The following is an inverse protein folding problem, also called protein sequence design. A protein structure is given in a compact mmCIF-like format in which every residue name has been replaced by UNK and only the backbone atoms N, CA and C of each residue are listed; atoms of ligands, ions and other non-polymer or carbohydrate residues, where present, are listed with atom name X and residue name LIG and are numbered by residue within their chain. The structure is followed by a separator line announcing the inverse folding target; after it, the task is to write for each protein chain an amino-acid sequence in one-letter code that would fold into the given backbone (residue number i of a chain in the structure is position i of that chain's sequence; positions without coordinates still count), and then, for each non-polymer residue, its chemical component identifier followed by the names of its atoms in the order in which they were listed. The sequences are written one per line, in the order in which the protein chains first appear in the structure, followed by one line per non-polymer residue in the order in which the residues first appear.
data_IF_138002948808
#
_entry.id   IF_138002948808
#
_cell.length_a   1.000
_cell.length_b   1.000
_cell.length_c   1.000
_cell.angle_alpha   90.00
_cell.angle_beta   90.00
_cell.angle_gamma   90.00
#
_symmetry.space_group_name_H-M   'P 1'
#
loop_
_entity.id
_entity.type
_entity.pdbx_description
1 polymer ?
#
# COMPACT_ATOMS: atom_id res chain seq x y z
N UNK A 1 -17.79 -76.93 -38.48
CA UNK A 1 -17.98 -77.25 -37.21
C UNK A 1 -17.82 -75.77 -36.78
N UNK A 2 -18.86 -75.43 -35.95
CA UNK A 2 -19.04 -74.10 -34.66
C UNK A 2 -18.14 -73.40 -34.44
N UNK A 3 -17.98 -71.96 -34.86
CA UNK A 3 -18.55 -70.79 -35.15
C UNK A 3 -18.34 -69.19 -35.53
N UNK A 4 -18.85 -68.27 -35.90
CA UNK A 4 -18.18 -67.09 -36.37
C UNK A 4 -18.32 -65.96 -34.88
N UNK A 5 -17.47 -64.88 -35.52
CA UNK A 5 -17.07 -63.37 -34.50
C UNK A 5 -16.87 -62.85 -35.80
N UNK A 6 -17.19 -61.80 -36.20
CA UNK A 6 -17.71 -60.72 -36.13
C UNK A 6 -16.86 -59.89 -37.13
N UNK A 7 -17.50 -59.32 -38.17
CA UNK A 7 -16.99 -58.24 -39.03
C UNK A 7 -16.85 -56.37 -37.85
N UNK A 8 -15.59 -55.75 -38.40
CA UNK A 8 -15.70 -54.21 -38.62
C UNK A 8 -14.86 -54.01 -38.93
N UNK A 9 -14.84 -53.65 -40.45
CA UNK A 9 -14.79 -52.26 -40.90
C UNK A 9 -14.75 -50.50 -40.46
N UNK A 10 -14.18 -50.04 -40.68
CA UNK A 10 -14.63 -48.45 -40.42
C UNK A 10 -13.45 -47.57 -40.58
N UNK A 11 -12.88 -46.99 -41.31
CA UNK A 11 -12.25 -45.46 -41.73
C UNK A 11 -11.45 -44.57 -40.17
N UNK A 12 -10.71 -44.69 -40.64
CA UNK A 12 -9.24 -43.98 -40.41
C UNK A 12 -9.56 -41.99 -40.48
N UNK A 13 -10.34 -41.61 -39.49
CA UNK A 13 -10.94 -40.31 -40.25
C UNK A 13 -9.76 -38.89 -38.69
N UNK A 14 -8.85 -38.90 -39.99
CA UNK A 14 -8.08 -37.64 -39.36
C UNK A 14 -8.69 -36.50 -38.66
N UNK A 15 -8.47 -35.86 -37.29
CA UNK A 15 -9.01 -35.16 -36.79
C UNK A 15 -7.95 -34.43 -35.78
N UNK A 16 -7.47 -33.11 -36.46
CA UNK A 16 -6.27 -32.19 -35.63
C UNK A 16 -6.87 -31.89 -33.85
N UNK A 17 -6.82 -32.43 -33.13
CA UNK A 17 -7.05 -30.73 -31.58
C UNK A 17 -5.21 -31.31 -31.09
N UNK A 18 -4.94 -29.91 -31.04
CA UNK A 18 -3.75 -29.93 -30.08
C UNK A 18 -4.41 -30.30 -28.20
N UNK A 19 -3.52 -30.53 -27.27
CA UNK A 19 -3.57 -30.93 -26.13
C UNK A 19 -3.80 -29.60 -25.38
N UNK A 20 -4.35 -28.86 -24.86
CA UNK A 20 -4.94 -27.71 -23.87
C UNK A 20 -5.72 -28.38 -23.36
N UNK A 21 -5.39 -27.93 -21.79
CA UNK A 21 -5.91 -28.58 -20.23
C UNK A 21 -5.62 -29.75 -19.51
N UNK A 22 -4.50 -29.97 -18.82
CA UNK A 22 -5.00 -29.99 -17.33
C UNK A 22 -3.55 -29.75 -16.84
N UNK A 23 -3.28 -28.44 -16.21
CA UNK A 23 -2.52 -27.79 -15.52
C UNK A 23 -3.22 -27.00 -14.63
N UNK A 24 -4.07 -26.85 -14.01
CA UNK A 24 -4.81 -26.06 -13.26
C UNK A 24 -5.42 -26.86 -11.80
N UNK A 25 -4.59 -27.37 -10.97
CA UNK A 25 -4.78 -27.64 -9.60
C UNK A 25 -3.03 -27.62 -9.10
N UNK A 26 -3.18 -26.78 -7.98
CA UNK A 26 -2.39 -26.48 -7.21
C UNK A 26 -1.15 -25.56 -7.70
N UNK A 27 -1.22 -24.47 -7.81
CA UNK A 27 -0.12 -22.94 -7.80
C UNK A 27 -0.63 -21.57 -7.15
N UNK A 28 -1.56 -21.87 -5.79
CA UNK A 28 -1.89 -20.63 -5.56
C UNK A 28 -0.67 -19.48 -5.47
N UNK A 29 -0.38 -19.27 -6.23
CA UNK A 29 0.64 -18.03 -6.18
C UNK A 29 0.59 -16.87 -5.07
N UNK A 30 0.75 -16.88 -3.77
CA UNK A 30 0.90 -16.24 -3.11
C UNK A 30 1.62 -14.72 -3.52
N UNK A 31 1.01 -14.05 -3.83
CA UNK A 31 1.50 -12.14 -4.66
C UNK A 31 2.28 -11.95 -3.43
N UNK A 32 3.48 -11.84 -3.36
CA UNK A 32 4.33 -11.73 -2.43
C UNK A 32 4.34 -10.00 -2.52
N UNK A 33 3.97 -9.51 -1.15
CA UNK A 33 3.76 -8.67 -0.91
C UNK A 33 4.78 -7.47 -1.47
N UNK A 34 4.37 -6.09 -2.33
CA UNK A 34 5.21 -5.17 -2.91
C UNK A 34 6.44 -4.91 -1.35
N UNK A 35 7.64 -5.10 -1.82
CA UNK A 35 8.66 -4.54 -1.01
C UNK A 35 8.83 -3.07 -0.93
N UNK A 36 7.93 -2.30 0.39
CA UNK A 36 7.72 -0.73 0.68
C UNK A 36 9.65 -0.60 1.03
N UNK A 37 9.86 0.38 0.10
CA UNK A 37 11.09 0.95 0.39
C UNK A 37 11.42 1.42 1.63
N UNK A 38 12.23 1.21 2.60
CA UNK A 38 12.78 1.71 3.91
C UNK A 38 13.59 3.23 4.18
N UNK A 39 13.58 4.00 4.40
CA UNK A 39 14.67 5.13 4.79
C UNK A 39 15.26 4.47 6.23
N UNK A 40 16.72 3.91 5.34
CA UNK A 40 17.86 3.12 6.11
C UNK A 40 18.20 4.19 7.19
N UNK A 41 18.36 5.42 6.92
CA UNK A 41 18.95 6.26 7.73
C UNK A 41 18.17 7.08 8.57
N UNK A 42 16.42 6.92 8.48
CA UNK A 42 15.37 6.96 9.51
C UNK A 42 14.72 6.02 10.22
N UNK A 43 15.31 5.30 10.33
CA UNK A 43 15.13 3.88 11.44
C UNK A 43 15.63 4.40 12.49
N UNK A 44 15.57 3.49 13.49
CA UNK A 44 16.76 2.90 14.91
C UNK A 44 18.00 2.44 14.44
N UNK A 45 19.02 2.62 15.03
CA UNK A 45 19.85 2.03 14.92
C UNK A 45 19.83 0.56 14.85
N UNK A 46 19.52 0.17 16.11
CA UNK A 46 18.76 -1.37 16.25
C UNK A 46 18.58 -2.39 14.98
N UNK A 47 17.15 -1.44 14.75
CA UNK A 47 16.78 -1.76 13.17
C UNK A 47 17.90 -1.57 12.17
N UNK A 48 18.18 -0.95 11.52
CA UNK A 48 19.08 -1.33 10.82
C UNK A 48 20.19 -2.38 10.53
N UNK A 49 20.55 -2.53 12.12
CA UNK A 49 21.48 -3.60 12.42
C UNK A 49 20.68 -4.79 12.15
N UNK A 50 19.46 -5.29 11.99
CA UNK A 50 19.07 -6.39 12.06
C UNK A 50 17.77 -6.25 10.45
N UNK A 51 18.16 -5.51 9.91
CA UNK A 51 17.57 -5.19 9.08
C UNK A 51 17.72 -6.81 7.77
N UNK A 52 19.01 -7.17 7.52
CA UNK A 52 18.97 -8.67 7.04
C UNK A 52 18.30 -9.69 7.89
N UNK A 53 18.14 -9.97 8.61
CA UNK A 53 17.50 -11.10 9.56
C UNK A 53 16.11 -10.48 9.18
N UNK A 54 15.46 -9.62 8.97
CA UNK A 54 13.98 -9.11 9.04
C UNK A 54 13.52 -9.57 7.84
N UNK A 55 14.57 -9.05 6.41
CA UNK A 55 14.61 -9.32 5.20
C UNK A 55 14.50 -10.91 4.89
N UNK A 56 15.72 -11.84 5.60
CA UNK A 56 15.54 -13.31 5.81
C UNK A 56 14.37 -13.75 5.86
N UNK A 57 13.97 -13.20 7.24
CA UNK A 57 12.88 -14.48 7.33
C UNK A 57 11.54 -13.85 6.80
N UNK A 58 11.31 -12.73 6.35
CA UNK A 58 9.85 -12.14 5.29
C UNK A 58 10.38 -12.82 4.28
N UNK A 59 11.28 -12.53 3.24
CA UNK A 59 11.74 -13.43 2.09
C UNK A 59 11.03 -15.15 2.19
N UNK A 60 11.55 -15.51 3.22
CA UNK A 60 11.35 -16.94 3.29
C UNK A 60 10.41 -17.64 3.95
N UNK A 61 9.54 -17.05 5.02
CA UNK A 61 8.80 -17.67 5.92
C UNK A 61 7.28 -16.56 6.10
N UNK A 62 7.02 -15.15 5.66
CA UNK A 62 6.37 -14.24 5.83
C UNK A 62 6.38 -13.61 4.73
N UNK A 63 6.55 -13.55 3.19
CA UNK A 63 6.09 -12.83 2.34
C UNK A 63 4.80 -12.18 2.14
N UNK A 64 3.79 -12.21 2.92
CA UNK A 64 2.62 -11.28 2.98
C UNK A 64 3.37 -9.90 4.37
N UNK A 65 3.95 -10.19 5.28
CA UNK A 65 4.36 -9.25 6.48
C UNK A 65 5.59 -8.22 6.25
N UNK A 66 5.32 -6.90 5.47
CA UNK A 66 6.54 -6.33 4.99
C UNK A 66 7.48 -5.91 5.69
N UNK A 67 8.82 -5.98 5.53
CA UNK A 67 9.73 -5.40 6.56
C UNK A 67 9.67 -4.20 7.27
N UNK A 68 9.09 -3.32 6.73
CA UNK A 68 8.63 -1.85 7.08
C UNK A 68 7.45 -1.94 7.84
N UNK A 69 6.60 -2.95 7.42
CA UNK A 69 5.55 -3.07 8.86
C UNK A 69 6.10 -3.53 9.84
N UNK A 70 7.10 -4.85 10.12
CA UNK A 70 7.80 -5.03 11.25
C UNK A 70 8.36 -4.01 12.02
N UNK A 71 9.23 -3.33 11.31
CA UNK A 71 10.18 -1.95 11.68
C UNK A 71 9.16 -1.03 12.46
N UNK A 72 7.80 -1.06 12.05
CA UNK A 72 7.50 0.59 12.45
C UNK A 72 6.08 -0.34 13.87
N UNK A 73 5.86 -1.49 13.43
CA UNK A 73 5.22 -2.46 14.67
C UNK A 73 6.26 -2.48 16.01
N UNK A 74 7.65 -2.90 15.68
CA UNK A 74 8.44 -3.08 16.95
C UNK A 74 8.54 -1.76 17.46
N UNK A 75 8.84 -0.64 16.50
CA UNK A 75 8.80 0.96 16.59
C UNK A 75 7.65 0.91 18.37
N UNK A 76 5.99 0.18 17.46
CA UNK A 76 4.82 0.78 18.10
C UNK A 76 5.16 0.16 19.63
N UNK A 77 5.94 -1.00 19.49
CA UNK A 77 5.94 -2.12 21.11
C UNK A 77 7.06 -1.40 21.66
N UNK A 78 8.21 -1.44 21.50
CA UNK A 78 9.42 -0.77 22.30
C UNK A 78 10.35 0.25 22.11
N UNK A 79 9.75 0.63 20.84
CA UNK A 79 10.77 1.73 20.50
C UNK A 79 11.90 1.35 20.03
N UNK A 80 12.29 -0.09 19.88
CA UNK A 80 13.54 -0.80 18.91
C UNK A 80 14.37 -0.74 20.68
N UNK A 81 13.73 -1.07 21.99
CA UNK A 81 14.34 -1.24 22.83
C UNK A 81 14.17 -3.06 23.32
N UNK A 82 15.04 -3.24 23.30
CA UNK A 82 15.36 -4.88 23.31
C UNK A 82 14.99 -5.15 24.63
N UNK A 83 15.50 -4.58 26.15
CA UNK A 83 15.30 -4.89 27.49
C UNK A 83 13.98 -4.30 27.72
N UNK A 84 13.16 -3.65 27.00
CA UNK A 84 11.44 -3.35 27.20
C UNK A 84 10.87 -4.50 27.75
N UNK A 85 10.53 -3.65 29.29
CA UNK A 85 9.15 -4.66 29.93
C UNK A 85 8.43 -4.09 30.62
N UNK A 86 6.95 -4.31 30.17
CA UNK A 86 5.83 -3.97 30.66
C UNK A 86 5.39 -4.85 31.40
N UNK A 87 4.68 -4.36 33.07
CA UNK A 87 4.17 -5.27 33.93
C UNK A 87 1.95 -5.05 33.36
N UNK A 88 1.97 -6.36 33.63
CA UNK A 88 0.79 -6.67 33.35
C UNK A 88 -0.21 -7.71 34.43
N UNK A 89 -1.19 -7.89 34.08
CA UNK A 89 -1.73 -8.70 34.96
C UNK A 89 -1.35 -10.25 34.98
N UNK A 90 -0.62 -10.61 33.48
CA UNK A 90 -0.36 -12.08 32.87
C UNK A 90 1.16 -12.37 33.08
N UNK A 91 1.38 -11.27 34.20
CA UNK A 91 3.09 -11.40 34.07
C UNK A 91 4.15 -10.86 33.29
N UNK A 92 3.72 -9.68 32.11
CA UNK A 92 3.85 -8.73 31.38
C UNK A 92 4.26 -9.10 30.38
N UNK A 93 4.65 -8.30 29.18
CA UNK A 93 5.76 -8.46 28.15
C UNK A 93 6.47 -7.57 27.80
N UNK A 94 7.90 -8.67 27.00
CA UNK A 94 9.45 -8.57 27.30
C UNK A 94 9.71 -8.31 25.76
N UNK A 95 11.07 -7.64 25.43
CA UNK A 95 11.41 -7.78 23.60
C UNK A 95 10.89 -6.38 23.21
N UNK A 96 11.73 -6.75 22.00
CA UNK A 96 10.90 -6.04 20.66
C UNK A 96 9.47 -5.89 20.16
N UNK A 97 8.61 -6.71 20.48
CA UNK A 97 7.56 -7.56 20.40
C UNK A 97 6.50 -7.68 21.72
N UNK A 98 7.05 -7.04 22.98
CA UNK A 98 5.80 -6.95 24.12
C UNK A 98 5.46 -8.48 24.05
N UNK A 99 6.15 -9.67 24.01
CA UNK A 99 5.28 -10.81 24.16
C UNK A 99 5.40 -11.15 25.55
N UNK A 100 4.07 -11.42 26.03
CA UNK A 100 3.91 -12.16 27.55
C UNK A 100 4.62 -13.81 26.91
N UNK A 101 5.35 -14.51 28.70
CA UNK A 101 5.57 -15.16 28.23
C UNK A 101 4.97 -16.77 27.63
N UNK A 102 3.73 -16.76 27.57
CA UNK A 102 3.14 -18.08 26.79
C UNK A 102 2.85 -17.46 25.75
N UNK A 103 2.86 -16.71 25.01
CA UNK A 103 3.01 -16.21 23.75
C UNK A 103 4.51 -16.51 23.32
N UNK A 104 5.70 -15.87 23.98
CA UNK A 104 7.09 -16.37 23.50
C UNK A 104 7.62 -17.78 23.37
N UNK A 105 6.86 -18.26 24.69
CA UNK A 105 7.14 -20.31 24.75
C UNK A 105 6.69 -20.78 23.29
N UNK A 106 5.26 -20.36 23.06
CA UNK A 106 4.37 -20.91 21.99
C UNK A 106 5.19 -20.45 21.19
N UNK A 107 6.04 -19.39 20.65
CA UNK A 107 6.94 -18.79 19.63
C UNK A 107 8.00 -19.59 19.48
N UNK A 108 8.03 -20.54 20.32
CA UNK A 108 9.41 -21.88 20.16
C UNK A 108 10.29 -20.89 21.32
N UNK A 109 10.21 -19.95 21.91
CA UNK A 109 10.95 -19.51 23.13
C UNK A 109 11.36 -20.30 24.75
N UNK A 110 12.29 -20.11 24.99
CA UNK A 110 12.11 -20.43 26.34
C UNK A 110 11.74 -19.79 27.35
N UNK A 111 10.86 -20.11 28.12
CA UNK A 111 9.92 -19.64 29.56
C UNK A 111 11.31 -19.28 30.79
N UNK A 112 10.80 -17.85 31.49
CA UNK A 112 11.47 -17.07 31.68
C UNK A 112 11.52 -17.62 33.42
N UNK A 113 13.26 -17.23 33.21
CA UNK A 113 13.22 -17.65 34.68
C UNK A 113 12.94 -16.69 36.23
N UNK A 114 12.54 -15.61 35.68
CA UNK A 114 12.34 -14.30 36.51
C UNK A 114 11.96 -13.42 35.95
N UNK A 115 10.95 -12.62 36.85
CA UNK A 115 9.67 -11.36 36.30
C UNK A 115 10.50 -10.17 36.46
N UNK A 116 11.29 -8.98 35.71
CA UNK A 116 11.03 -9.26 34.51
C UNK A 116 12.35 -10.46 33.78
N UNK A 117 12.15 -10.46 32.43
CA UNK A 117 13.22 -11.33 32.22
C UNK A 117 14.50 -10.94 32.66
N UNK A 118 15.83 -11.45 33.12
CA UNK A 118 16.86 -11.56 33.49
C UNK A 118 17.89 -10.97 31.63
N UNK A 119 18.42 -10.26 32.19
CA UNK A 119 19.69 -9.97 30.84
C UNK A 119 20.03 -10.54 29.88
N UNK A 120 20.29 -12.20 29.84
CA UNK A 120 20.94 -13.00 28.74
C UNK A 120 19.26 -14.50 28.73
N UNK A 121 17.96 -13.47 28.99
CA UNK A 121 17.23 -14.52 28.44
C UNK A 121 16.99 -14.21 26.92
N UNK A 122 16.64 -14.96 26.07
CA UNK A 122 16.27 -15.13 24.46
C UNK A 122 15.18 -14.23 24.54
N UNK A 123 14.36 -14.07 25.41
CA UNK A 123 13.80 -12.91 24.84
C UNK A 123 13.79 -11.68 24.58
N UNK A 124 15.05 -11.23 25.40
CA UNK A 124 15.74 -9.77 25.61
C UNK A 124 16.81 -9.63 24.58
N UNK A 125 17.43 -11.13 23.50
CA UNK A 125 18.19 -10.87 22.08
C UNK A 125 17.47 -10.54 21.19
N UNK A 126 17.83 -9.47 20.58
CA UNK A 126 17.36 -8.94 19.19
C UNK A 126 17.27 -9.96 18.28
N UNK A 127 18.16 -10.33 17.91
CA UNK A 127 18.16 -11.91 16.79
C UNK A 127 17.07 -12.62 17.35
N UNK A 128 17.77 -13.27 18.34
CA UNK A 128 16.75 -14.77 18.50
C UNK A 128 15.19 -14.25 18.66
N UNK A 129 14.89 -12.79 19.03
CA UNK A 129 13.49 -12.41 19.52
C UNK A 129 13.00 -12.19 17.81
N UNK A 130 13.61 -11.65 16.90
CA UNK A 130 13.39 -10.97 15.68
C UNK A 130 12.67 -12.75 14.87
N UNK A 131 13.95 -13.65 15.12
CA UNK A 131 13.78 -14.97 14.13
C UNK A 131 12.26 -15.73 14.85
N UNK A 132 11.92 -15.81 15.89
CA UNK A 132 11.02 -16.48 17.04
C UNK A 132 9.52 -15.35 16.68
N UNK A 133 9.63 -13.78 16.90
CA UNK A 133 8.33 -13.02 17.29
C UNK A 133 8.09 -12.92 15.77
N UNK A 134 8.75 -12.68 14.93
CA UNK A 134 8.18 -12.56 13.51
C UNK A 134 7.27 -13.68 12.51
N UNK A 135 7.37 -15.15 12.27
CA UNK A 135 6.77 -16.06 12.07
C UNK A 135 5.70 -16.40 13.00
N UNK A 136 5.72 -16.17 14.55
CA UNK A 136 4.17 -15.91 15.03
C UNK A 136 3.50 -15.05 14.97
N UNK A 137 3.95 -13.73 14.75
CA UNK A 137 2.91 -12.73 14.17
C UNK A 137 3.08 -13.00 12.71
N UNK A 138 3.11 -13.82 12.33
CA UNK A 138 2.82 -13.81 10.77
C UNK A 138 1.61 -14.86 10.63
N UNK A 139 1.70 -16.00 11.78
CA UNK A 139 1.02 -16.89 11.97
C UNK A 139 -0.56 -16.43 12.45
N UNK A 140 -0.71 -15.10 13.20
CA UNK A 140 -1.66 -13.95 13.35
C UNK A 140 -2.12 -13.48 12.34
N UNK A 141 -1.45 -13.02 11.75
CA UNK A 141 -1.78 -12.00 10.46
C UNK A 141 -2.15 -13.17 9.54
N UNK A 142 -1.88 -14.20 9.17
CA UNK A 142 -2.70 -15.19 8.26
C UNK A 142 -4.24 -15.47 8.95
N UNK A 143 -4.22 -15.75 10.75
CA UNK A 143 -5.18 -16.06 10.57
C UNK A 143 -6.25 -15.03 10.96
N UNK A 144 -5.86 -13.68 11.07
CA UNK A 144 -6.78 -12.40 11.11
C UNK A 144 -7.27 -12.32 9.75
N UNK A 145 -6.37 -12.30 8.55
CA UNK A 145 -6.80 -12.58 7.15
C UNK A 145 -7.80 -13.37 6.38
N UNK A 146 -7.96 -15.22 7.56
CA UNK A 146 -8.69 -15.46 6.92
C UNK A 146 -10.22 -15.33 7.91
N UNK A 147 -10.05 -14.95 9.12
CA UNK A 147 -11.33 -14.61 9.52
C UNK A 147 -12.29 -13.13 8.80
N UNK A 148 -10.81 -12.20 8.49
CA UNK A 148 -11.55 -10.89 7.81
C UNK A 148 -12.24 -10.93 5.99
N UNK A 149 -11.53 -12.43 5.38
CA UNK A 149 -12.02 -12.95 4.27
C UNK A 149 -13.18 -13.45 4.36
N UNK A 150 -13.11 -14.43 5.34
CA UNK A 150 -14.81 -14.98 5.78
C UNK A 150 -15.59 -14.18 6.51
N UNK A 151 -15.47 -13.09 6.94
CA UNK A 151 -16.68 -12.42 7.25
C UNK A 151 -17.38 -10.69 6.85
N UNK A 152 -15.99 -10.62 5.48
CA UNK A 152 -16.58 -9.25 4.97
C UNK A 152 -15.86 -8.23 5.49
N UNK A 153 -15.59 -8.21 6.20
CA UNK A 153 -15.06 -6.77 7.69
C UNK A 153 -14.00 -5.89 6.41
N UNK A 154 -14.38 -4.37 6.76
CA UNK A 154 -13.64 -3.77 6.22
C UNK A 154 -12.80 -3.16 7.02
N UNK A 155 -11.90 -3.74 7.26
CA UNK A 155 -10.18 -3.96 7.59
C UNK A 155 -9.12 -4.49 6.60
N UNK A 156 -8.14 -3.76 6.58
CA UNK A 156 -6.76 -4.80 6.22
C UNK A 156 -6.66 -5.89 6.78
N UNK A 157 -5.73 -6.90 6.33
CA UNK A 157 -5.38 -8.02 7.11
C UNK A 157 -4.68 -7.49 8.30
N UNK A 158 -3.30 -6.24 7.94
CA UNK A 158 -2.03 -5.73 8.38
C UNK A 158 -2.49 -5.11 10.02
N UNK A 159 -3.97 -4.09 9.63
CA UNK A 159 -4.46 -3.50 10.89
C UNK A 159 -5.51 -4.59 11.57
N UNK A 160 -6.07 -5.67 11.08
CA UNK A 160 -6.43 -6.56 11.94
C UNK A 160 -5.55 -7.89 12.95
N UNK A 161 -4.54 -7.65 12.07
CA UNK A 161 -2.97 -7.93 13.27
C UNK A 161 -2.92 -7.36 13.96
N UNK A 162 -2.63 -5.82 14.41
CA UNK A 162 -2.19 -5.08 14.97
C UNK A 162 -3.59 -5.27 16.05
N UNK A 163 -4.70 -5.12 15.93
CA UNK A 163 -6.21 -5.59 16.75
C UNK A 163 -5.63 -6.27 17.53
N UNK A 164 -5.21 -7.73 17.22
CA UNK A 164 -5.11 -9.29 17.38
C UNK A 164 -3.97 -8.76 18.65
N UNK A 165 -3.11 -8.45 18.33
CA UNK A 165 -1.94 -8.07 18.85
C UNK A 165 -2.00 -7.64 19.66
N UNK A 166 -2.45 -6.31 20.18
CA UNK A 166 -2.78 -5.41 21.18
C UNK A 166 -3.77 -5.57 22.10
N UNK A 167 -4.93 -6.59 21.53
CA UNK A 167 -6.01 -6.46 22.12
C UNK A 167 -6.71 -7.88 22.47
N UNK A 168 -6.18 -8.35 21.65
CA UNK A 168 -6.65 -9.85 21.41
C UNK A 168 -7.66 -10.42 20.10
N UNK A 169 -7.33 -11.22 19.43
CA UNK A 169 -8.15 -11.57 18.15
C UNK A 169 -9.76 -11.58 18.40
N UNK A 170 -9.95 -11.95 19.59
CA UNK A 170 -11.49 -11.64 20.03
C UNK A 170 -11.59 -10.30 19.66
N UNK A 171 -11.16 -9.38 19.88
CA UNK A 171 -11.65 -8.00 19.22
C UNK A 171 -11.87 -7.66 18.13
N UNK A 172 -10.62 -7.96 17.30
CA UNK A 172 -11.13 -8.26 15.80
C UNK A 172 -11.92 -8.71 15.19
N UNK A 173 -12.60 -10.54 15.62
CA UNK A 173 -13.99 -10.89 15.43
C UNK A 173 -15.23 -10.52 15.56
N UNK A 174 -14.77 -10.26 16.80
CA UNK A 174 -16.49 -9.54 17.63
C UNK A 174 -16.93 -8.39 17.54
N UNK A 175 -16.23 -6.98 16.87
CA UNK A 175 -16.15 -6.23 16.32
C UNK A 175 -17.04 -5.98 15.11
N UNK A 176 -17.98 -4.78 14.67
CA UNK A 176 -18.28 -4.99 13.38
C UNK A 176 -17.33 -4.49 12.52
N UNK A 177 -16.80 -3.34 12.63
CA UNK A 177 -15.94 -3.27 11.54
C UNK A 177 -14.08 -3.90 11.31
N UNK A 178 -13.98 -4.83 12.03
CA UNK A 178 -12.73 -5.63 12.60
C UNK A 178 -11.94 -4.66 13.86
N UNK A 179 -12.41 -3.02 13.71
CA UNK A 179 -11.76 -2.16 15.42
C UNK A 179 -12.89 -2.52 16.01
N UNK A 180 -12.71 -2.46 17.17
CA UNK A 180 -13.51 -2.54 18.41
C UNK A 180 -14.14 -1.46 18.03
N UNK A 181 -15.43 -0.75 18.26
CA UNK A 181 -15.85 0.96 18.79
C UNK A 181 -16.06 0.41 20.75
N UNK A 182 -16.34 1.73 21.25
CA UNK A 182 -16.45 1.64 22.41
C UNK A 182 -18.17 0.67 23.02
N UNK A 183 -17.95 -0.52 24.06
CA UNK A 183 -19.34 -1.09 23.43
C UNK A 183 -19.20 -2.38 22.76
N UNK A 184 -18.37 -2.65 21.56
CA UNK A 184 -18.43 -3.52 21.08
C UNK A 184 -17.04 -4.96 21.64
N UNK A 185 -17.22 -5.94 21.30
CA UNK A 185 -16.32 -6.90 21.48
C UNK A 185 -15.51 -7.32 22.93
N UNK A 186 -16.51 -6.84 23.64
CA UNK A 186 -15.68 -6.43 25.35
C UNK A 186 -14.61 -5.02 25.79
N UNK A 187 -14.93 -4.16 24.65
CA UNK A 187 -14.09 -3.15 24.64
C UNK A 187 -14.97 -2.14 25.37
N UNK A 188 -14.20 -1.39 26.09
CA UNK A 188 -14.83 0.38 26.84
C UNK A 188 -13.92 1.01 26.22
N UNK A 189 -14.42 2.18 26.73
CA UNK A 189 -14.17 3.60 25.64
C UNK A 189 -12.23 3.42 26.16
N UNK A 190 -11.50 3.34 26.47
CA UNK A 190 -10.20 3.14 27.11
C UNK A 190 -9.77 2.44 25.89
N UNK A 191 -10.13 0.55 25.79
CA UNK A 191 -9.67 -0.41 24.97
C UNK A 191 -9.64 0.10 23.91
N UNK A 192 -11.03 1.08 23.45
CA UNK A 192 -11.19 1.19 21.88
C UNK A 192 -10.29 2.33 21.35
N UNK A 193 -9.86 3.03 22.37
CA UNK A 193 -8.94 4.35 22.26
C UNK A 193 -7.93 3.93 21.83
N UNK A 194 -7.29 2.16 22.89
CA UNK A 194 -5.73 2.19 23.15
C UNK A 194 -5.69 1.42 21.68
N UNK A 195 -6.46 0.57 21.17
CA UNK A 195 -6.68 0.17 19.96
C UNK A 195 -6.16 1.00 18.52
N UNK A 196 -7.24 2.03 18.87
CA UNK A 196 -7.33 3.41 17.18
C UNK A 196 -6.03 3.57 17.46
N UNK A 197 -5.70 4.65 18.58
CA UNK A 197 -4.19 4.69 18.87
C UNK A 197 -2.89 4.11 18.30
N UNK A 198 -2.94 2.88 18.55
CA UNK A 198 -2.01 1.89 18.11
C UNK A 198 -2.01 1.77 16.86
N UNK A 199 -3.23 1.82 16.06
CA UNK A 199 -2.96 1.15 14.47
C UNK A 199 -2.73 2.96 14.21
N UNK A 200 -2.85 3.86 14.46
CA UNK A 200 -2.56 4.86 14.09
C UNK A 200 -1.05 5.88 14.44
N UNK A 201 -0.69 4.85 15.60
CA UNK A 201 1.04 5.10 15.81
C UNK A 201 1.83 3.83 14.92
N UNK A 202 1.41 2.71 14.45
CA UNK A 202 1.94 2.10 13.67
C UNK A 202 2.19 2.78 12.20
N UNK A 203 1.11 3.19 11.69
CA UNK A 203 0.85 4.02 10.20
C UNK A 203 2.03 5.03 10.20
N UNK A 204 2.17 5.91 11.45
CA UNK A 204 2.71 7.30 11.36
C UNK A 204 4.43 6.55 11.52
N UNK A 205 4.59 5.56 12.14
CA UNK A 205 5.88 4.60 11.66
C UNK A 205 5.93 4.43 10.56
N UNK A 206 5.30 3.63 10.06
CA UNK A 206 5.13 3.10 8.03
C UNK A 206 5.44 4.82 7.30
N UNK A 207 4.56 5.87 7.75
CA UNK A 207 5.07 7.04 6.97
C UNK A 207 6.24 7.58 7.14
N UNK A 208 6.88 7.66 8.76
CA UNK A 208 8.24 7.97 9.27
C UNK A 208 8.94 7.36 8.52
N UNK A 209 9.06 5.75 8.57
CA UNK A 209 10.44 4.78 7.81
C UNK A 209 9.94 4.59 6.42
N UNK A 210 9.11 4.92 5.88
CA UNK A 210 8.82 4.90 4.47
C UNK A 210 9.77 5.39 3.55
N UNK A 211 10.88 4.89 3.09
CA UNK A 211 10.94 5.62 1.80
C UNK A 211 9.81 6.17 1.39
N UNK A 212 9.08 7.68 0.80
CA UNK A 212 8.53 7.84 0.04
C UNK A 212 8.55 7.10 -1.13
N UNK A 213 8.16 6.29 -2.36
CA UNK A 213 8.50 5.32 -2.76
C UNK A 213 8.83 6.62 -4.46
N UNK A 214 9.92 7.21 -3.97
CA UNK A 214 9.63 8.56 -4.46
C UNK A 214 10.25 8.34 -6.33
N UNK A 215 10.69 9.34 -6.77
CA UNK A 215 10.76 9.56 -8.35
C UNK A 215 11.27 8.30 -8.67
N UNK A 216 10.64 7.28 -9.52
CA UNK A 216 11.07 6.43 -10.05
C UNK A 216 11.41 6.67 -11.36
N UNK A 217 12.79 6.02 -11.56
CA UNK A 217 13.22 6.25 -13.13
C UNK A 217 11.69 5.52 -14.46
N UNK A 218 11.77 6.16 -15.20
CA UNK A 218 10.71 6.45 -16.03
C UNK A 218 11.48 6.20 -17.37
N UNK A 219 12.64 5.84 -18.08
CA UNK A 219 13.13 5.60 -18.96
C UNK A 219 12.85 4.68 -19.71
N UNK A 220 11.97 3.46 -19.38
CA UNK A 220 10.89 2.39 -20.17
C UNK A 220 10.26 2.93 -20.89
N UNK A 221 9.41 4.48 -20.59
CA UNK A 221 8.56 4.34 -20.89
C UNK A 221 8.32 5.47 -21.92
N UNK A 222 7.77 6.24 -23.25
CA UNK A 222 7.99 6.38 -23.78
C UNK A 222 7.99 8.19 -23.99
N UNK A 223 8.66 9.06 -24.31
CA UNK A 223 8.54 10.42 -24.30
C UNK A 223 7.60 10.47 -24.89
N UNK A 224 6.92 11.67 -24.90
CA UNK A 224 5.65 12.51 -25.23
C UNK A 224 6.16 12.83 -26.51
N UNK A 225 5.27 13.20 -27.62
CA UNK A 225 5.33 14.33 -28.19
C UNK A 225 4.91 15.56 -27.95
N UNK A 226 5.92 16.73 -27.84
CA UNK A 226 5.96 18.06 -27.60
C UNK A 226 4.36 18.73 -28.05
N UNK A 227 3.97 19.53 -27.07
CA UNK A 227 2.98 20.35 -27.35
C UNK A 227 2.84 21.49 -28.52
N UNK A 228 2.27 21.95 -29.63
CA UNK A 228 2.58 22.86 -30.22
C UNK A 228 1.66 24.15 -30.30
N UNK A 229 0.44 23.66 -30.17
CA UNK A 229 -0.52 23.96 -30.42
C UNK A 229 -1.21 25.27 -29.65
N UNK A 230 -1.87 26.47 -29.77
CA UNK A 230 -2.34 27.80 -29.01
C UNK A 230 -3.43 26.46 -27.95
N UNK A 231 -3.63 27.16 -26.40
CA UNK A 231 -3.98 25.95 -25.63
C UNK A 231 -4.70 27.13 -24.93
N UNK A 232 -6.19 27.91 -25.27
CA UNK A 232 -6.62 29.13 -24.53
C UNK A 232 -8.15 28.46 -23.75
N UNK A 233 -8.68 27.95 -24.64
CA UNK A 233 -10.32 27.48 -24.14
C UNK A 233 -10.81 25.95 -24.35
N UNK A 234 -11.54 25.64 -23.42
CA UNK A 234 -12.12 24.73 -22.96
C UNK A 234 -13.01 24.33 -24.57
N UNK A 235 -12.44 23.54 -25.49
CA UNK A 235 -12.87 23.53 -26.67
C UNK A 235 -13.04 21.42 -27.14
N UNK A 236 -11.37 20.81 -26.50
CA UNK A 236 -12.01 19.65 -26.88
C UNK A 236 -12.98 18.71 -26.02
N UNK A 237 -13.57 17.78 -26.91
CA UNK A 237 -14.26 16.76 -25.63
C UNK A 237 -13.01 15.54 -24.55
N UNK A 238 -13.47 15.89 -23.37
CA UNK A 238 -13.30 15.64 -22.57
C UNK A 238 -13.44 14.00 -21.92
N UNK A 239 -12.44 13.02 -22.75
CA UNK A 239 -12.59 11.59 -22.37
C UNK A 239 -12.73 10.72 -21.45
N UNK A 240 -12.49 11.60 -20.44
CA UNK A 240 -13.19 10.92 -19.09
C UNK A 240 -14.82 11.47 -18.45
N UNK A 241 -15.53 11.87 -19.51
CA UNK A 241 -16.90 12.13 -18.94
C UNK A 241 -17.51 13.13 -18.81
N UNK A 242 -16.45 14.18 -18.56
CA UNK A 242 -16.76 15.86 -18.26
C UNK A 242 -16.91 16.25 -19.42
N UNK A 243 -16.99 17.79 -19.57
CA UNK A 243 -17.66 18.62 -20.25
C UNK A 243 -16.63 18.80 -21.29
N UNK A 244 -15.47 19.46 -21.13
CA UNK A 244 -14.42 20.21 -22.45
C UNK A 244 -12.77 20.01 -21.49
N UNK A 245 -12.10 20.01 -22.52
CA UNK A 245 -10.51 20.48 -22.09
C UNK A 245 -10.25 21.02 -23.10
N UNK A 246 -9.09 22.00 -22.84
CA UNK A 246 -8.13 22.56 -23.11
C UNK A 246 -7.55 21.63 -24.51
N UNK A 247 -6.76 22.14 -25.69
CA UNK A 247 -6.12 21.29 -26.40
C UNK A 247 -5.04 20.64 -25.91
N UNK A 248 -4.34 21.60 -25.20
CA UNK A 248 -2.80 21.26 -24.21
C UNK A 248 -3.24 20.09 -23.24
N UNK A 249 -4.19 20.38 -22.43
CA UNK A 249 -5.15 18.97 -21.43
C UNK A 249 -5.44 17.66 -21.87
N UNK A 250 -5.74 17.69 -23.48
CA UNK A 250 -6.26 16.49 -24.36
C UNK A 250 -4.98 16.36 -24.36
N UNK A 251 -4.65 16.63 -25.34
CA UNK A 251 -2.67 16.24 -25.88
C UNK A 251 -2.28 15.61 -24.57
N UNK A 252 -2.03 16.19 -23.92
CA UNK A 252 -1.58 15.17 -22.02
C UNK A 252 -2.50 14.26 -21.85
N UNK A 253 -3.19 14.48 -21.66
CA UNK A 253 -4.41 12.67 -21.29
C UNK A 253 -4.12 11.86 -22.62
N UNK A 254 -4.27 12.10 -23.97
CA UNK A 254 -3.48 11.42 -24.95
C UNK A 254 -2.09 10.77 -24.88
N UNK A 255 -1.32 11.43 -24.50
CA UNK A 255 0.08 11.05 -24.61
C UNK A 255 0.54 10.31 -22.98
N UNK A 256 -0.65 10.61 -21.78
CA UNK A 256 -0.44 9.80 -20.73
C UNK A 256 -1.13 8.49 -21.00
N UNK A 257 -2.37 8.15 -21.51
CA UNK A 257 -3.21 7.02 -22.43
C UNK A 257 -2.11 6.26 -23.27
N UNK A 258 -1.18 6.91 -24.06
CA UNK A 258 0.06 6.45 -25.05
C UNK A 258 0.86 5.80 -24.16
N UNK A 259 1.57 6.48 -22.92
CA UNK A 259 2.13 5.81 -22.20
C UNK A 259 2.20 4.94 -21.51
N UNK A 260 0.81 4.84 -20.44
CA UNK A 260 0.46 3.96 -19.71
C UNK A 260 -0.89 3.41 -19.98
N UNK A 261 -1.16 3.28 -21.21
CA UNK A 261 -2.60 2.69 -21.61
C UNK A 261 -3.78 3.23 -20.99
N UNK A 262 -4.89 3.12 -21.40
CA UNK A 262 -5.84 3.92 -21.39
C UNK A 262 -6.52 3.30 -20.26
N UNK A 263 -6.89 4.35 -19.54
CA UNK A 263 -7.68 4.31 -17.80
C UNK A 263 -8.46 2.88 -18.12
N UNK A 264 -8.70 2.07 -16.87
CA UNK A 264 -9.19 0.83 -16.40
C UNK A 264 -9.11 -0.24 -15.27
N UNK A 265 -10.36 -0.88 -14.91
CA UNK A 265 -10.07 -2.02 -13.89
C UNK A 265 -9.03 -2.77 -13.83
N UNK A 266 -7.81 -2.84 -13.11
CA UNK A 266 -6.18 -3.54 -13.54
C UNK A 266 -5.02 -2.91 -13.99
N UNK A 267 -5.64 -1.89 -14.64
CA UNK A 267 -4.84 -1.10 -15.40
C UNK A 267 -3.76 0.06 -15.07
N UNK A 268 -2.53 -0.30 -15.19
CA UNK A 268 -1.33 1.07 -14.24
C UNK A 268 -2.51 2.38 -13.35
N UNK A 269 -3.20 3.01 -14.59
CA UNK A 269 -4.02 4.46 -13.42
C UNK A 269 -5.75 3.42 -14.24
N UNK A 270 -6.35 3.06 -12.68
CA UNK A 270 -7.57 2.90 -12.34
C UNK A 270 -8.61 3.65 -13.13
N UNK A 271 -8.69 4.66 -12.91
CA UNK A 271 -9.69 5.70 -13.41
C UNK A 271 -8.95 6.95 -13.53
N UNK A 272 -9.53 7.93 -14.39
CA UNK A 272 -9.19 9.50 -14.87
C UNK A 272 -10.56 10.54 -14.49
N UNK A 273 -10.34 11.78 -13.96
CA UNK A 273 -11.39 12.75 -14.05
C UNK A 273 -10.81 14.23 -14.68
N UNK A 274 -10.91 14.45 -15.29
CA UNK A 274 -10.35 15.72 -16.04
C UNK A 274 -11.77 16.76 -15.89
N UNK A 275 -12.51 17.24 -15.92
CA UNK A 275 -13.83 18.41 -16.31
C UNK A 275 -14.27 17.97 -15.01
N UNK A 276 -14.33 19.05 -14.38
CA UNK A 276 -15.40 18.53 -13.19
C UNK A 276 -15.97 20.58 -13.17
N UNK A 277 -17.13 20.41 -12.34
CA UNK A 277 -18.20 22.11 -12.21
C UNK A 277 -17.08 22.50 -10.97
N UNK A 278 -16.86 21.89 -9.86
CA UNK A 278 -15.75 22.30 -9.14
C UNK A 278 -16.58 23.55 -8.60
N UNK A 279 -17.94 23.41 -8.20
CA UNK A 279 -18.59 24.51 -7.52
C UNK A 279 -18.04 25.23 -6.33
N UNK A 280 -17.49 24.89 -5.14
CA UNK A 280 -17.03 24.78 -4.08
C UNK A 280 -15.37 25.72 -4.66
N UNK A 281 -15.22 25.87 -5.43
CA UNK A 281 -13.82 26.06 -5.70
C UNK A 281 -13.60 26.01 -7.23
N UNK A 282 -14.56 27.00 -7.79
CA UNK A 282 -14.58 27.47 -9.62
C UNK A 282 -13.12 28.19 -10.02
N UNK A 283 -12.31 28.48 -8.86
CA UNK A 283 -11.07 29.23 -9.19
C UNK A 283 -10.33 27.98 -9.45
N UNK A 284 -10.53 26.38 -9.21
CA UNK A 284 -9.79 25.70 -9.69
C UNK A 284 -9.07 25.46 -11.25
N UNK A 285 -8.48 24.40 -11.72
CA UNK A 285 -7.87 24.46 -12.98
C UNK A 285 -8.65 23.42 -13.69
N UNK A 286 -9.43 22.43 -13.17
CA UNK A 286 -10.81 21.20 -13.32
C UNK A 286 -11.79 22.22 -14.23
N UNK A 287 -12.58 23.30 -13.71
CA UNK A 287 -13.68 23.49 -14.54
C UNK A 287 -13.29 24.61 -15.87
N UNK A 288 -11.79 24.77 -15.88
CA UNK A 288 -11.57 25.08 -16.85
C UNK A 288 -11.18 24.42 -18.02
N UNK A 289 -10.94 22.97 -18.09
CA UNK A 289 -10.87 22.26 -18.39
C UNK A 289 -9.06 22.00 -18.48
N UNK A 290 -8.28 22.40 -17.59
CA UNK A 290 -6.97 22.29 -17.57
C UNK A 290 -6.49 21.51 -16.19
N UNK A 291 -7.09 20.39 -16.51
CA UNK A 291 -6.66 19.57 -15.16
C UNK A 291 -7.42 17.89 -15.28
N UNK A 292 -6.58 16.89 -14.68
CA UNK A 292 -7.06 15.67 -14.62
C UNK A 292 -6.20 15.17 -13.85
N UNK A 293 -6.98 14.29 -12.49
CA UNK A 293 -7.13 13.38 -11.97
C UNK A 293 -6.82 12.00 -12.23
N UNK A 294 -5.99 11.39 -11.79
CA UNK A 294 -5.50 10.20 -12.28
C UNK A 294 -5.17 9.36 -11.21
N UNK A 295 -6.38 8.34 -11.04
CA UNK A 295 -6.69 7.31 -9.67
C UNK A 295 -5.75 6.10 -9.64
N UNK A 296 -5.08 5.80 -8.93
CA UNK A 296 -4.13 4.61 -9.17
C UNK A 296 -5.07 3.21 -8.27
N UNK A 297 -5.90 3.77 -7.13
CA UNK A 297 -6.57 2.91 -6.66
C UNK A 297 -8.12 3.78 -6.75
N UNK A 298 -8.77 2.64 -5.75
CA UNK A 298 -10.23 3.11 -5.67
C UNK A 298 -10.02 4.69 -4.68
N UNK A 299 -10.85 5.73 -5.07
CA UNK A 299 -10.89 7.62 -4.53
C UNK A 299 -11.23 7.50 -3.07
N UNK A 300 -10.51 7.74 -2.57
CA UNK A 300 -10.49 7.72 -0.85
C UNK A 300 -9.50 6.62 -0.05
N UNK A 301 -8.64 6.08 -0.93
CA UNK A 301 -7.79 4.73 -0.11
C UNK A 301 -6.09 5.73 -0.24
N UNK A 302 -5.60 5.24 0.92
CA UNK A 302 -4.23 5.41 0.00
C UNK A 302 -3.62 4.24 -0.55
N UNK A 303 -2.92 4.47 -1.21
CA UNK A 303 -2.37 3.53 -2.86
C UNK A 303 -1.14 3.23 -1.96
N UNK A 304 -1.63 1.50 -1.88
CA UNK A 304 0.38 0.73 -1.32
C UNK A 304 0.63 0.28 -2.77
N UNK A 305 1.78 -0.63 -2.66
CA UNK A 305 2.22 -1.62 -3.41
C UNK A 305 2.40 -1.00 -5.01
N UNK A 306 1.51 -1.80 -5.53
CA UNK A 306 2.19 -1.51 -7.24
C UNK A 306 1.30 -0.58 -7.72
N UNK A 307 0.30 0.12 -7.43
CA UNK A 307 -0.67 1.48 -7.18
C UNK A 307 -0.02 2.77 -6.79
N UNK A 308 0.69 2.71 -5.84
CA UNK A 308 1.56 3.40 -4.92
C UNK A 308 2.93 3.66 -6.57
N UNK A 309 3.15 2.28 -6.79
CA UNK A 309 4.75 2.22 -7.98
C UNK A 309 3.78 2.93 -8.88
N UNK A 310 2.89 2.79 -9.31
CA UNK A 310 1.81 3.18 -10.76
C UNK A 310 2.00 4.95 -10.77
N UNK A 311 1.73 5.26 -9.39
CA UNK A 311 1.46 6.79 -8.92
C UNK A 311 2.58 7.14 -8.97
N UNK A 312 3.55 6.80 -8.46
CA UNK A 312 5.13 7.57 -8.83
C UNK A 312 5.88 7.04 -10.30
N UNK A 313 5.31 6.55 -10.52
CA UNK A 313 5.61 6.38 -12.28
C UNK A 313 5.14 7.41 -13.38
N UNK A 314 3.63 7.63 -12.79
CA UNK A 314 3.16 8.44 -13.55
C UNK A 314 3.55 9.80 -13.41
N UNK A 315 3.67 10.56 -11.94
CA UNK A 315 4.17 12.09 -11.60
C UNK A 315 5.25 12.43 -11.73
N UNK A 316 6.60 11.20 -12.17
CA UNK A 316 7.96 11.09 -12.47
C UNK A 316 7.87 11.37 -13.61
N UNK A 317 6.97 10.86 -14.68
CA UNK A 317 6.93 11.34 -16.47
C UNK A 317 6.51 11.80 -16.70
N UNK A 318 5.41 12.50 -15.78
CA UNK A 318 4.72 13.92 -16.05
C UNK A 318 5.94 15.31 -15.91
N UNK A 319 6.89 15.04 -14.29
CA UNK A 319 7.79 15.84 -14.31
C UNK A 319 8.65 15.76 -15.42
N UNK A 320 9.57 14.64 -15.82
CA UNK A 320 10.27 14.77 -16.11
C UNK A 320 10.04 15.07 -18.02
N UNK A 321 8.66 14.94 -18.28
CA UNK A 321 8.55 15.87 -19.75
C UNK A 321 7.62 17.05 -19.54
N UNK A 322 7.40 17.86 -18.45
CA UNK A 322 6.90 19.03 -17.99
C UNK A 322 7.03 19.97 -19.16
N UNK A 323 8.18 20.35 -20.13
CA UNK A 323 7.88 21.47 -21.29
C UNK A 323 7.33 21.11 -22.04
N UNK A 324 6.87 19.08 -22.30
CA UNK A 324 6.57 19.13 -23.71
C UNK A 324 5.06 18.98 -23.22
N UNK A 325 4.48 18.55 -22.37
CA UNK A 325 2.89 18.64 -21.92
C UNK A 325 2.18 19.75 -21.34
N UNK A 326 2.92 20.79 -21.65
CA UNK A 326 3.19 22.10 -21.00
C UNK A 326 2.79 22.42 -19.12
N UNK A 327 2.65 21.23 -18.32
CA UNK A 327 2.82 21.07 -17.23
C UNK A 327 2.92 22.06 -16.19
N UNK A 328 1.56 23.05 -15.43
CA UNK A 328 1.81 23.89 -14.82
C UNK A 328 2.33 23.08 -13.17
N UNK A 329 1.97 22.01 -12.83
CA UNK A 329 2.34 21.44 -11.12
C UNK A 329 1.63 20.29 -11.53
N UNK A 330 2.25 19.17 -10.38
CA UNK A 330 1.81 18.12 -10.54
C UNK A 330 1.97 18.07 -8.56
N UNK A 331 0.71 17.11 -8.49
CA UNK A 331 0.18 16.69 -6.78
C UNK A 331 0.44 15.25 -7.08
N UNK A 332 1.22 15.09 -5.77
CA UNK A 332 1.19 13.44 -5.36
C UNK A 332 1.74 13.43 -4.42
N UNK A 333 1.29 12.01 -3.06
CA UNK A 333 1.75 11.73 -1.99
C UNK A 333 1.56 13.35 -1.01
N UNK A 334 0.83 13.96 -1.16
CA UNK A 334 0.75 14.94 -0.42
C UNK A 334 1.74 16.58 -0.25
N UNK A 335 2.69 16.12 -1.79
CA UNK A 335 3.44 16.95 -2.40
C UNK A 335 2.74 17.82 -3.65
N UNK A 336 3.55 18.88 -3.66
CA UNK A 336 3.36 19.82 -4.73
C UNK A 336 4.70 19.94 -5.60
N UNK A 337 4.68 19.89 -7.03
CA UNK A 337 6.11 20.52 -7.65
C UNK A 337 5.15 21.17 -9.05
N UNK A 338 6.38 22.11 -9.42
CA UNK A 338 5.91 22.93 -10.74
C UNK A 338 7.53 23.03 -10.94
N UNK A 339 7.90 23.47 -12.53
CA UNK A 339 8.65 23.64 -13.29
C UNK A 339 9.38 24.72 -12.37
N UNK A 340 9.07 25.83 -11.86
CA UNK A 340 9.46 27.15 -11.31
C UNK A 340 9.83 27.35 -9.67
N UNK A 341 9.61 26.10 -8.81
CA UNK A 341 10.10 25.96 -7.94
C UNK A 341 10.95 24.99 -7.38
N UNK A 342 12.00 25.24 -6.37
CA UNK A 342 12.88 24.12 -5.94
C UNK A 342 12.32 23.20 -5.16
N UNK A 343 12.80 22.21 -4.96
CA UNK A 343 12.46 20.91 -4.16
C UNK A 343 12.86 20.98 -2.73
N UNK A 344 12.22 20.51 -1.73
CA UNK A 344 12.53 20.15 -0.28
C UNK A 344 13.92 18.96 -0.70
N UNK A 345 14.57 19.09 0.38
CA UNK A 345 15.38 18.21 0.88
C UNK A 345 15.22 17.14 0.36
N UNK A 346 14.41 16.67 0.27
CA UNK A 346 13.89 14.96 0.06
C UNK A 346 13.28 14.97 -1.59
N UNK A 347 13.88 15.63 -2.25
CA UNK A 347 14.03 15.99 -3.73
C UNK A 347 12.17 15.66 -4.26
N UNK A 348 11.32 15.93 -3.71
CA UNK A 348 10.24 15.68 -4.48
C UNK A 348 9.22 17.10 -4.16
N UNK A 349 9.43 17.87 -4.62
CA UNK A 349 8.54 18.68 -4.40
C UNK A 349 8.30 19.77 -2.98
N UNK A 350 7.11 20.75 -2.57
CA UNK A 350 7.35 20.56 -1.46
C UNK A 350 5.80 20.10 -0.74
N UNK A 351 5.84 20.77 0.88
CA UNK A 351 4.38 20.02 1.39
C UNK A 351 3.23 20.47 0.47
N UNK A 352 1.74 20.36 0.34
CA UNK A 352 0.81 20.50 -0.36
C UNK A 352 0.13 20.64 0.99
N UNK A 353 -0.58 21.53 0.84
CA UNK A 353 -1.24 22.38 2.08
C UNK A 353 -2.97 22.43 1.78
N UNK A 354 -3.19 22.07 1.16
CA UNK A 354 -5.13 21.96 0.67
C UNK A 354 -4.95 23.13 0.29
N UNK A 355 -4.68 23.98 -0.13
CA UNK A 355 -4.97 25.48 -0.59
C UNK A 355 -5.91 26.10 0.60
N UNK A 356 -6.12 25.85 1.81
CA UNK A 356 -6.78 26.09 3.34
C UNK A 356 -8.27 25.49 2.71
N UNK A 357 -8.89 25.02 1.45
CA UNK A 357 -9.82 24.44 1.53
C UNK A 357 -10.08 22.86 1.14
N UNK A 358 -8.98 21.46 1.11
CA UNK A 358 -8.86 20.59 0.87
C UNK A 358 -8.33 20.02 2.72
N UNK A 359 -8.46 18.94 3.22
CA UNK A 359 -7.90 18.30 4.27
C UNK A 359 -6.88 17.74 3.84
N UNK A 360 -5.26 18.00 3.71
CA UNK A 360 -4.58 18.11 3.31
C UNK A 360 -3.27 16.55 3.75
N UNK A 361 -4.39 16.02 4.68
CA UNK A 361 -3.49 14.46 5.86
C UNK A 361 -4.88 13.78 4.79
N UNK A 362 -6.01 13.56 4.66
CA UNK A 362 -6.86 12.50 4.17
C UNK A 362 -6.54 12.12 2.97
N UNK A 363 -6.99 10.91 2.43
CA UNK A 363 -6.47 10.53 1.38
C UNK A 363 -6.49 11.35 -0.21
N UNK A 364 -7.96 12.06 -0.51
CA UNK A 364 -7.98 12.86 -1.41
C UNK A 364 -7.65 14.21 -1.82
N UNK A 365 -8.36 14.62 -0.22
CA UNK A 365 -7.68 16.24 -0.23
C UNK A 365 -6.27 16.24 -0.47
N UNK A 366 -5.51 15.23 0.20
CA UNK A 366 -3.75 15.31 0.43
C UNK A 366 -3.24 14.64 -1.23
N UNK A 367 -3.97 14.10 -2.03
CA UNK A 367 -3.88 13.55 -3.17
C UNK A 367 -2.68 12.71 -3.33
N UNK A 368 -3.30 11.46 -2.03
CA UNK A 368 -2.76 10.12 -2.06
C UNK A 368 -3.31 9.29 -2.83
N UNK A 369 -4.68 9.29 -2.99
CA UNK A 369 -5.34 8.39 -4.12
C UNK A 369 -5.44 8.83 -5.69
N UNK A 370 -4.80 9.98 -5.82
CA UNK A 370 -4.77 10.49 -7.10
C UNK A 370 -3.21 11.56 -7.54
N UNK A 371 -2.72 10.87 -8.74
CA UNK A 371 -1.93 12.04 -9.13
C UNK A 371 -2.91 13.11 -10.39
N UNK A 372 -2.66 14.14 -9.03
CA UNK A 372 -3.39 15.58 -9.89
C UNK A 372 -1.96 16.32 -10.75
N UNK A 373 -2.55 16.83 -12.10
CA UNK A 373 -2.19 17.20 -13.08
C UNK A 373 -2.78 18.89 -13.67
N UNK A 374 -2.13 19.61 -13.52
CA UNK A 374 -2.49 21.24 -14.19
C UNK A 374 -1.78 21.50 -15.17
N UNK A 375 -2.34 22.58 -15.98
CA UNK A 375 -2.05 22.38 -17.36
C UNK A 375 -1.79 23.85 -17.75
N UNK A 376 -0.76 24.44 -18.37
CA UNK A 376 -0.68 26.05 -18.65
C UNK A 376 -1.57 26.53 -19.30
N UNK A 377 -1.67 27.74 -19.18
CA UNK A 377 -2.88 28.45 -20.15
C UNK A 377 -2.09 29.77 -20.95
N UNK A 378 -1.58 29.15 -21.96
CA UNK A 378 -0.50 30.11 -22.94
C UNK A 378 -1.47 31.77 -22.71
#
# INVERSE_FOLDING_TARGET
MRGPLIAGGGLVASLLLPLLLIAALLGGLASAAPVQAVKTAAIPPLAAQHFETIAEITTTTCPELPALWIIAHVQAESSWDPTAFSADRNGGAAGLYQLNEANWTNAGGAAWSATPPPDNADVLQPDEHLRRAIPWVCANLRAASSHIDASGKPISALDGMLVCHIAGCGRLTGSTTGIPAAGEAGCDRSCANLVATYIDRVHGFVQQYGAASGPIAVDDLPAPTPFTGVSAICSGTDPTGGRCLTPATRHAHDEITRAFGPPGPGAPIRSAGCWDEHAWNPTSDHPQGRACDYFLDDAGTFPQGQELQNGWRLATWLRTHAPALKVKYVIWQGRIWSPDTSDTDDGWGRPYTGGGIYDADDATGGHFDHVHISIESE
#
